data_IF_210938034158
#
_entry.id   IF_210938034158
#
_cell.length_a   1.000
_cell.length_b   1.000
_cell.length_c   1.000
_cell.angle_alpha   90.00
_cell.angle_beta   90.00
_cell.angle_gamma   90.00
#
_symmetry.space_group_name_H-M   'P 1'
#
loop_
_entity.id
_entity.type
_entity.pdbx_description
1 polymer ?
#
# COMPACT_ATOMS: atom_id res chain seq x y z
N UNK A 1 -5.45 22.68 -46.49
CA UNK A 1 -5.21 21.18 -45.97
C UNK A 1 -4.03 20.67 -45.05
N UNK A 2 -3.09 20.99 -45.00
CA UNK A 2 -1.86 20.91 -44.29
C UNK A 2 -2.19 20.87 -42.62
N UNK A 3 -2.93 22.02 -41.89
CA UNK A 3 -3.46 22.87 -40.83
C UNK A 3 -4.32 21.51 -40.61
N UNK A 4 -4.80 21.05 -41.08
CA UNK A 4 -6.14 19.73 -40.22
C UNK A 4 -5.26 18.64 -40.01
N UNK A 5 -4.22 18.02 -40.66
CA UNK A 5 -3.46 17.16 -40.17
C UNK A 5 -2.41 17.34 -39.26
N UNK A 6 -2.12 18.83 -39.47
CA UNK A 6 -0.65 18.81 -37.65
C UNK A 6 -2.26 18.98 -36.92
N UNK A 7 -3.48 19.64 -36.51
CA UNK A 7 -4.24 19.04 -35.68
C UNK A 7 -4.97 17.66 -35.19
N UNK A 8 -4.63 17.19 -35.93
CA UNK A 8 -5.15 15.36 -35.55
C UNK A 8 -4.34 15.09 -34.86
N UNK A 9 -2.80 14.97 -35.25
CA UNK A 9 -1.62 14.90 -34.64
C UNK A 9 -1.61 15.83 -33.33
N UNK A 10 -2.06 16.92 -33.16
CA UNK A 10 -1.75 17.95 -31.55
C UNK A 10 -2.95 16.93 -31.23
N UNK A 11 -4.33 17.04 -31.03
CA UNK A 11 -5.09 16.41 -30.48
C UNK A 11 -4.61 14.64 -30.05
N UNK A 12 -4.19 14.13 -30.82
CA UNK A 12 -3.67 12.48 -30.39
C UNK A 12 -2.80 12.70 -29.34
N UNK A 13 -2.03 14.11 -29.40
CA UNK A 13 -1.01 13.96 -28.32
C UNK A 13 -1.67 14.89 -26.95
N UNK A 14 -2.66 15.31 -27.01
CA UNK A 14 -2.99 15.67 -26.19
C UNK A 14 -3.83 14.60 -25.19
N UNK A 15 -4.72 13.93 -25.76
CA UNK A 15 -5.25 12.60 -25.53
C UNK A 15 -4.35 12.03 -24.84
N UNK A 16 -3.27 11.46 -25.36
CA UNK A 16 -2.05 11.00 -24.83
C UNK A 16 -1.66 11.48 -23.64
N UNK A 17 -1.42 13.01 -23.53
CA UNK A 17 -0.54 13.74 -21.80
C UNK A 17 -2.40 13.68 -21.10
N UNK A 18 -3.37 13.54 -21.13
CA UNK A 18 -4.19 13.51 -20.77
C UNK A 18 -4.39 12.30 -19.96
N UNK A 19 -4.31 10.88 -20.76
CA UNK A 19 -4.35 9.89 -20.21
C UNK A 19 -3.16 9.49 -19.28
N UNK A 20 -1.91 10.17 -19.87
CA UNK A 20 -0.78 9.61 -18.46
C UNK A 20 -1.43 10.63 -17.60
N UNK A 21 -1.55 11.98 -17.79
CA UNK A 21 -2.24 12.53 -16.44
C UNK A 21 -3.29 11.50 -15.28
N UNK A 22 -4.19 11.15 -15.94
CA UNK A 22 -4.75 9.76 -15.09
C UNK A 22 -4.38 9.21 -14.98
N UNK A 23 -3.68 8.50 -15.50
CA UNK A 23 -3.21 7.21 -15.23
C UNK A 23 -2.50 7.68 -13.79
N UNK A 24 -1.11 8.71 -14.16
CA UNK A 24 -0.11 8.63 -12.66
C UNK A 24 -1.19 9.07 -11.75
N UNK A 25 -2.12 9.94 -12.01
CA UNK A 25 -3.05 10.15 -10.62
C UNK A 25 -3.72 9.00 -9.76
N UNK A 26 -4.43 8.10 -10.93
CA UNK A 26 -4.50 6.56 -10.09
C UNK A 26 -3.26 5.75 -9.53
N UNK A 27 -2.04 5.77 -10.49
CA UNK A 27 -1.13 4.94 -9.53
C UNK A 27 -1.01 6.02 -8.06
N UNK A 28 -0.83 7.01 -7.70
CA UNK A 28 -0.90 8.10 -6.98
C UNK A 28 -1.74 7.43 -5.47
N UNK A 29 -3.38 7.40 -6.22
CA UNK A 29 -4.47 6.95 -5.16
C UNK A 29 -4.03 5.75 -4.82
N UNK A 30 -3.33 4.80 -5.42
CA UNK A 30 -3.29 3.37 -5.33
C UNK A 30 -2.28 3.23 -3.94
N UNK A 31 -1.21 4.35 -4.15
CA UNK A 31 -0.24 4.25 -3.02
C UNK A 31 -0.72 4.68 -1.82
N UNK A 32 -1.58 5.72 -1.94
CA UNK A 32 -2.30 6.25 -0.33
C UNK A 32 -3.00 4.67 -0.36
N UNK A 33 -3.54 3.89 -0.73
CA UNK A 33 -4.33 2.78 -0.52
C UNK A 33 -3.18 1.91 0.52
N UNK A 34 -2.20 1.57 -0.15
CA UNK A 34 -1.13 0.66 0.31
C UNK A 34 -0.58 1.33 1.65
N UNK A 35 -0.37 2.80 1.44
CA UNK A 35 0.51 3.41 3.04
C UNK A 35 -0.77 3.25 3.76
N UNK A 36 -2.27 3.19 3.44
CA UNK A 36 -3.14 3.34 4.54
C UNK A 36 -3.11 1.90 5.40
N UNK A 37 -2.53 1.02 4.29
CA UNK A 37 -2.38 -0.31 4.78
C UNK A 37 -1.38 -0.73 5.38
N UNK A 38 -0.26 0.28 5.88
CA UNK A 38 1.08 -0.06 6.52
C UNK A 38 0.65 0.66 7.73
N UNK A 39 -0.16 1.17 8.10
CA UNK A 39 -0.25 2.24 9.24
C UNK A 39 -0.86 1.22 10.16
N UNK A 40 -1.87 0.16 10.22
CA UNK A 40 -1.90 -1.14 11.18
C UNK A 40 -0.92 -1.77 11.66
N UNK A 41 0.37 -2.05 10.63
CA UNK A 41 1.09 -3.15 10.91
C UNK A 41 2.64 -1.86 11.24
N UNK A 42 2.53 -1.11 11.78
CA UNK A 42 3.20 0.10 11.80
C UNK A 42 2.92 0.61 13.89
N UNK A 43 1.77 0.58 13.51
CA UNK A 43 1.23 0.24 15.07
C UNK A 43 1.81 -0.96 15.69
N UNK A 44 1.23 -2.20 15.00
CA UNK A 44 1.75 -3.29 16.20
C UNK A 44 2.81 -3.52 15.55
N UNK A 45 3.99 -3.11 14.75
CA UNK A 45 5.62 -3.14 15.11
C UNK A 45 6.40 -1.94 16.01
N UNK A 46 5.65 -1.19 16.48
CA UNK A 46 6.04 -0.08 17.38
C UNK A 46 5.34 -0.51 18.63
N UNK A 47 4.73 -0.93 18.61
CA UNK A 47 4.33 -2.02 20.05
C UNK A 47 5.26 -2.97 20.47
N UNK A 48 6.00 -3.98 19.54
CA UNK A 48 6.90 -4.38 19.91
C UNK A 48 8.28 -3.66 19.78
N UNK A 49 8.37 -2.83 19.01
CA UNK A 49 10.11 -2.00 19.77
C UNK A 49 9.76 -1.38 21.27
N UNK A 50 8.47 -0.77 21.25
CA UNK A 50 8.24 -0.07 22.99
C UNK A 50 8.38 -1.35 23.91
N UNK A 51 7.97 -3.01 23.51
CA UNK A 51 7.78 -3.88 24.50
C UNK A 51 9.72 -4.56 24.66
N UNK A 52 10.17 -4.29 23.56
CA UNK A 52 11.43 -4.97 23.48
C UNK A 52 12.57 -3.64 23.89
N UNK A 53 12.63 -2.46 23.74
CA UNK A 53 12.80 -1.35 24.55
C UNK A 53 12.54 -1.31 26.05
N UNK A 54 11.74 -1.97 26.27
CA UNK A 54 10.98 -2.16 27.72
C UNK A 54 11.60 -2.91 28.84
N UNK A 55 12.46 -4.03 27.95
CA UNK A 55 13.02 -5.13 28.23
C UNK A 55 14.57 -4.83 28.60
N UNK A 56 14.83 -4.09 27.67
CA UNK A 56 16.18 -3.13 27.84
C UNK A 56 16.87 -2.39 28.47
N UNK A 57 15.34 -1.07 29.06
CA UNK A 57 15.70 -0.23 29.35
C UNK A 57 14.49 0.01 30.84
N UNK A 58 14.83 -0.03 31.83
CA UNK A 58 13.78 -0.51 33.12
C UNK A 58 13.02 0.64 33.34
N UNK A 59 13.01 1.85 32.71
CA UNK A 59 12.46 3.07 33.01
C UNK A 59 11.58 3.90 31.94
N UNK A 60 11.08 2.75 30.69
CA UNK A 60 10.19 3.55 30.05
C UNK A 60 8.89 3.12 30.73
N UNK A 61 8.50 4.90 31.71
CA UNK A 61 6.87 4.52 32.56
C UNK A 61 5.90 4.64 31.12
N UNK A 62 5.10 4.09 31.77
CA UNK A 62 3.77 3.72 30.77
C UNK A 62 3.51 4.79 30.13
N UNK A 63 3.75 6.30 30.31
CA UNK A 63 2.78 7.62 30.29
C UNK A 63 3.19 8.26 28.71
N UNK A 64 2.16 7.80 27.84
CA UNK A 64 1.98 8.37 26.56
C UNK A 64 2.89 7.51 25.59
N UNK A 65 2.40 6.36 25.62
CA UNK A 65 2.78 4.98 24.76
C UNK A 65 2.12 5.29 23.71
N UNK A 66 0.70 5.53 23.69
CA UNK A 66 -0.27 5.15 22.54
C UNK A 66 -0.02 6.99 21.69
N UNK A 67 0.16 8.41 22.34
CA UNK A 67 0.44 9.55 21.66
C UNK A 67 1.75 9.48 20.84
N UNK A 68 3.17 8.43 21.63
CA UNK A 68 3.88 8.28 20.79
C UNK A 68 3.73 7.43 19.44
N UNK A 69 3.43 6.27 19.61
CA UNK A 69 3.03 5.58 18.69
C UNK A 69 2.09 6.66 17.38
N UNK A 70 1.03 7.34 17.87
CA UNK A 70 -0.06 7.53 17.15
C UNK A 70 0.68 9.22 16.26
N UNK A 71 1.57 9.58 16.94
CA UNK A 71 2.87 10.61 16.31
C UNK A 71 3.47 10.12 15.49
N UNK A 72 4.29 8.97 15.74
CA UNK A 72 5.34 8.46 14.56
C UNK A 72 4.99 7.78 13.65
N UNK A 73 3.01 7.27 13.46
CA UNK A 73 2.59 6.85 12.44
C UNK A 73 2.49 7.91 11.53
N UNK A 74 1.48 9.74 11.93
CA UNK A 74 1.16 10.69 11.40
C UNK A 74 1.91 11.24 10.79
N UNK A 75 3.08 11.23 11.25
CA UNK A 75 4.63 11.45 10.93
C UNK A 75 4.74 10.74 9.52
N UNK A 76 5.09 9.50 9.63
CA UNK A 76 5.41 8.36 8.47
C UNK A 76 4.73 8.83 7.47
N UNK A 77 2.84 8.73 7.88
CA UNK A 77 2.23 8.61 6.71
C UNK A 77 2.35 10.41 6.11
N UNK A 78 2.48 11.65 6.75
CA UNK A 78 2.66 12.55 5.99
C UNK A 78 3.87 12.50 5.18
N UNK A 79 5.10 12.35 5.37
CA UNK A 79 6.09 12.09 5.05
C UNK A 79 6.14 11.32 3.75
N UNK A 80 6.06 10.11 3.92
CA UNK A 80 5.60 9.16 3.02
C UNK A 80 5.09 10.21 1.61
N UNK A 81 3.62 10.67 1.68
CA UNK A 81 2.62 10.85 1.31
C UNK A 81 2.94 11.93 0.61
N UNK A 82 3.85 13.41 1.17
CA UNK A 82 4.37 14.26 0.59
C UNK A 82 5.64 13.35 -0.39
N UNK A 83 6.12 12.72 -0.08
CA UNK A 83 7.21 12.24 -1.23
C UNK A 83 6.56 11.65 -2.13
N UNK A 84 5.50 10.70 -2.04
CA UNK A 84 4.91 10.14 -3.49
C UNK A 84 4.13 11.34 -4.32
N UNK A 85 3.67 12.45 -3.71
CA UNK A 85 2.82 13.63 -4.17
C UNK A 85 4.08 14.60 -5.07
N UNK A 86 5.46 14.61 -4.58
CA UNK A 86 6.06 15.38 -5.30
C UNK A 86 6.74 14.57 -6.69
N UNK A 87 6.59 13.35 -7.26
CA UNK A 87 6.87 12.27 -7.86
C UNK A 87 5.95 12.76 -9.15
N UNK A 88 6.28 13.07 -10.26
CA UNK A 88 5.80 13.58 -11.40
C UNK A 88 5.86 12.68 -12.92
N UNK A 89 6.47 11.67 -12.70
CA UNK A 89 6.95 11.02 -13.92
C UNK A 89 6.62 9.66 -13.24
N UNK A 90 5.67 8.83 -14.18
CA UNK A 90 5.39 7.43 -13.84
C UNK A 90 6.51 6.78 -13.80
N UNK A 91 7.65 6.55 -14.37
CA UNK A 91 8.79 5.73 -13.98
C UNK A 91 9.20 5.42 -13.23
N UNK A 92 9.56 6.65 -12.52
CA UNK A 92 9.91 7.09 -11.08
C UNK A 92 8.72 6.21 -10.49
N UNK A 93 8.04 6.88 -10.21
CA UNK A 93 6.97 5.86 -9.39
C UNK A 93 6.54 4.35 -9.28
N UNK A 94 6.85 3.88 -10.51
CA UNK A 94 7.07 2.22 -10.79
C UNK A 94 7.99 1.71 -10.43
N UNK A 95 9.00 2.36 -10.26
CA UNK A 95 10.11 1.30 -9.94
C UNK A 95 10.51 2.03 -8.35
N UNK A 96 9.67 2.69 -7.65
CA UNK A 96 9.75 2.78 -6.10
C UNK A 96 8.65 1.69 -5.43
N UNK A 97 7.35 0.88 -6.67
CA UNK A 97 6.24 0.46 -6.28
C UNK A 97 6.61 -0.83 -5.74
N UNK A 98 7.47 -1.74 -6.19
CA UNK A 98 8.58 -3.30 -5.72
C UNK A 98 8.77 -3.21 -4.55
N UNK A 99 9.78 -1.72 -4.02
CA UNK A 99 10.12 -1.58 -2.86
C UNK A 99 9.51 -1.48 -1.82
N UNK A 100 8.31 -0.20 -1.37
CA UNK A 100 7.55 -0.21 -0.83
C UNK A 100 6.28 -1.87 -0.84
N UNK A 101 5.71 -2.27 -1.81
CA UNK A 101 4.90 -3.39 -1.65
C UNK A 101 5.85 -4.80 -1.15
N UNK A 102 7.12 -4.54 -1.16
CA UNK A 102 8.17 -5.24 -0.63
C UNK A 102 8.10 -5.52 0.85
N UNK A 103 8.45 -4.07 1.07
CA UNK A 103 8.74 -3.67 3.06
C UNK A 103 7.35 -4.11 3.36
N UNK A 104 6.17 -3.72 2.41
CA UNK A 104 4.99 -4.09 3.62
C UNK A 104 4.94 -5.82 3.35
N UNK A 105 5.31 -6.33 2.58
CA UNK A 105 5.55 -8.14 2.66
C UNK A 105 5.64 -8.24 3.78
N UNK A 106 7.06 -8.11 3.95
CA UNK A 106 8.07 -8.45 5.21
C UNK A 106 7.87 -7.65 6.19
N UNK A 107 7.14 -6.45 6.37
CA UNK A 107 6.03 -6.35 7.71
C UNK A 107 5.15 -6.89 7.89
N UNK A 108 4.34 -7.21 6.76
CA UNK A 108 3.00 -8.15 7.27
C UNK A 108 3.60 -9.75 8.23
N UNK A 109 4.63 -10.22 7.25
CA UNK A 109 5.46 -11.42 7.44
C UNK A 109 5.99 -11.32 9.13
N UNK A 110 6.73 -10.26 9.28
CA UNK A 110 7.23 -9.88 10.84
C UNK A 110 6.55 -9.64 11.73
N UNK A 111 5.52 -9.08 11.75
CA UNK A 111 3.89 -8.57 12.50
C UNK A 111 3.28 -9.91 12.81
N UNK A 112 2.80 -10.91 11.95
CA UNK A 112 2.21 -12.04 12.12
C UNK A 112 3.26 -13.16 13.15
N UNK A 113 4.68 -12.88 12.65
CA UNK A 113 5.58 -13.34 13.66
C UNK A 113 5.43 -13.52 15.23
N UNK A 114 5.75 -11.63 15.53
CA UNK A 114 5.61 -11.34 16.59
C UNK A 114 4.30 -11.28 17.35
N UNK A 115 3.48 -11.52 16.40
CA UNK A 115 1.67 -11.79 17.06
C UNK A 115 1.86 -13.46 17.55
N UNK A 116 2.64 -14.28 16.70
CA UNK A 116 2.52 -15.92 17.41
C UNK A 116 3.66 -15.84 18.49
N UNK A 117 5.21 -15.35 18.47
CA UNK A 117 5.66 -15.23 20.01
C UNK A 117 5.11 -14.80 21.04
N UNK A 118 3.78 -13.88 21.08
CA UNK A 118 3.74 -12.94 22.22
C UNK A 118 2.14 -13.64 22.39
N UNK A 119 1.73 -14.65 21.60
CA UNK A 119 0.31 -14.88 21.88
C UNK A 119 -0.69 -13.87 21.58
N UNK A 120 -0.72 -13.07 20.69
CA UNK A 120 -1.67 -11.61 20.50
C UNK A 120 -1.91 -12.04 19.28
N UNK A 121 -1.59 -13.23 18.15
CA UNK A 121 -2.70 -13.34 17.35
C UNK A 121 -3.90 -12.97 16.69
N UNK A 122 -4.82 -13.17 18.28
CA UNK A 122 -6.28 -12.82 18.43
C UNK A 122 -6.68 -11.58 17.87
N UNK A 123 -5.70 -10.43 17.70
CA UNK A 123 -5.68 -9.22 17.18
C UNK A 123 -6.09 -8.77 15.89
N UNK A 124 -5.80 -9.90 14.90
CA UNK A 124 -6.33 -9.55 13.14
C UNK A 124 -6.67 -10.58 12.75
N UNK A 125 -7.22 -10.41 11.53
CA UNK A 125 -8.04 -11.44 10.93
C UNK A 125 -7.10 -12.43 10.12
N UNK A 126 -6.52 -13.22 10.55
CA UNK A 126 -5.20 -14.09 9.54
C UNK A 126 -6.30 -14.75 8.59
N UNK A 127 -7.62 -15.34 8.90
CA UNK A 127 -7.99 -15.69 7.52
C UNK A 127 -8.55 -14.51 6.44
N UNK A 128 -8.59 -13.93 6.73
CA UNK A 128 -9.05 -12.31 5.65
C UNK A 128 -7.92 -11.72 5.55
N UNK A 129 -6.33 -12.05 5.88
CA UNK A 129 -5.46 -11.63 5.30
C UNK A 129 -4.48 -12.47 4.56
N UNK A 130 -5.19 -13.59 4.54
CA UNK A 130 -4.17 -15.07 3.70
C UNK A 130 -5.46 -14.61 2.79
N UNK A 131 -6.55 -14.40 2.31
CA UNK A 131 -7.52 -14.59 1.38
C UNK A 131 -7.19 -13.50 0.09
N UNK A 132 -6.90 -11.88 1.38
CA UNK A 132 -6.24 -10.79 0.56
C UNK A 132 -5.01 -11.32 0.23
N UNK A 133 -3.97 -11.83 0.64
CA UNK A 133 -2.92 -12.08 -0.22
C UNK A 133 -2.97 -13.10 -1.34
N UNK A 134 -3.75 -14.29 -1.14
CA UNK A 134 -3.61 -15.07 -2.26
C UNK A 134 -4.62 -14.45 -3.57
N UNK A 135 -5.25 -13.48 -2.75
CA UNK A 135 -5.50 -12.40 -4.11
C UNK A 135 -4.67 -11.47 -5.04
N UNK A 136 -3.86 -10.97 -4.25
CA UNK A 136 -2.52 -10.23 -4.50
C UNK A 136 -1.92 -11.33 -5.45
N UNK A 137 -1.69 -12.55 -5.41
CA UNK A 137 -0.88 -12.82 -6.13
C UNK A 137 -1.51 -13.50 -7.29
N UNK A 138 -2.53 -13.75 -7.28
CA UNK A 138 -3.46 -13.98 -8.56
C UNK A 138 -4.20 -13.15 -9.14
N UNK A 139 -3.85 -11.54 -8.62
CA UNK A 139 -3.90 -10.43 -9.52
C UNK A 139 -2.87 -9.68 -9.78
N UNK A 140 -1.20 -10.44 -9.25
CA UNK A 140 -0.03 -9.87 -9.75
C UNK A 140 -0.03 -10.53 -11.14
N UNK A 141 -0.24 -12.46 -11.19
CA UNK A 141 -0.11 -12.73 -12.03
C UNK A 141 -1.13 -12.03 -13.76
N UNK A 142 -2.37 -12.03 -12.73
CA UNK A 142 -3.45 -11.82 -13.72
C UNK A 142 -3.24 -10.01 -14.37
N UNK A 143 -2.38 -9.14 -13.97
CA UNK A 143 -1.39 -8.34 -14.55
C UNK A 143 -1.04 -7.99 -15.77
N UNK A 144 -0.33 -9.10 -15.42
CA UNK A 144 0.65 -9.74 -16.46
C UNK A 144 0.10 -10.02 -17.87
N UNK A 145 -1.20 -10.95 -17.40
CA UNK A 145 -1.67 -11.14 -18.93
C UNK A 145 -2.63 -9.84 -19.13
N UNK A 146 -3.61 -9.02 -18.54
CA UNK A 146 -3.89 -7.80 -18.83
C UNK A 146 -3.50 -6.98 -19.60
N UNK A 147 -2.25 -6.35 -19.14
CA UNK A 147 -1.07 -6.07 -19.75
C UNK A 147 -1.13 -6.12 -21.55
N UNK A 148 -1.02 -7.53 -21.46
CA UNK A 148 -0.94 -8.19 -22.91
C UNK A 148 -1.98 -7.93 -23.91
N UNK A 149 -3.32 -7.85 -22.92
CA UNK A 149 -4.41 -8.75 -23.50
C UNK A 149 -4.72 -6.74 -23.98
N UNK A 150 -5.15 -5.91 -23.49
CA UNK A 150 -5.78 -5.04 -23.35
C UNK A 150 -5.06 -3.51 -23.25
N UNK A 151 -3.56 -3.59 -23.07
CA UNK A 151 -2.51 -2.29 -23.28
C UNK A 151 -3.18 -1.73 -21.83
N UNK A 152 -3.27 -0.42 -22.21
CA UNK A 152 -3.92 0.27 -21.68
C UNK A 152 -5.24 0.50 -20.53
N UNK A 153 -6.27 -0.36 -21.41
CA UNK A 153 -7.28 -0.41 -20.38
C UNK A 153 -6.88 -1.69 -19.32
N UNK A 154 -6.08 -3.14 -19.91
CA UNK A 154 -5.49 -3.51 -19.28
C UNK A 154 -4.68 -3.22 -17.92
N UNK A 155 -3.95 -2.24 -17.35
CA UNK A 155 -3.30 -1.50 -16.59
C UNK A 155 -4.52 -1.25 -16.21
N UNK A 156 -5.54 -0.21 -16.42
CA UNK A 156 -6.12 0.32 -15.67
C UNK A 156 -7.08 -0.53 -14.60
N UNK A 157 -7.77 -1.74 -15.31
CA UNK A 157 -8.20 -2.17 -14.41
C UNK A 157 -7.84 -3.40 -13.49
N UNK A 158 -6.24 -3.47 -14.04
CA UNK A 158 -5.25 -4.27 -12.79
C UNK A 158 -5.02 -3.14 -11.90
N UNK A 159 -5.21 -2.12 -12.26
CA UNK A 159 -4.89 -0.87 -10.92
C UNK A 159 -5.75 -0.54 -9.67
N UNK A 160 -7.38 -1.49 -10.53
CA UNK A 160 -8.44 -1.22 -9.62
C UNK A 160 -8.63 -2.98 -8.93
N UNK A 161 -8.42 -3.55 -9.46
CA UNK A 161 -8.20 -4.81 -9.00
C UNK A 161 -6.98 -4.96 -7.47
N UNK A 162 -6.17 -4.16 -7.88
CA UNK A 162 -5.05 -4.16 -6.51
C UNK A 162 -5.21 -3.41 -5.41
N UNK A 163 -6.24 -2.19 -5.97
CA UNK A 163 -6.95 -1.59 -4.78
C UNK A 163 -7.45 -2.12 -4.05
N UNK A 164 -8.68 -2.94 -4.41
CA UNK A 164 -9.62 -3.45 -4.34
C UNK A 164 -9.03 -4.90 -2.95
N UNK A 165 -8.15 -5.47 -3.28
CA UNK A 165 -7.16 -6.20 -2.74
C UNK A 165 -6.92 -5.64 -1.72
N UNK A 166 -6.13 -4.54 -1.57
CA UNK A 166 -5.24 -3.72 -0.52
C UNK A 166 -7.02 -3.77 0.66
N UNK A 167 -7.97 -3.43 -0.01
CA UNK A 167 -8.46 -3.20 1.01
C UNK A 167 -9.14 -4.29 2.05
N UNK A 168 -9.46 -5.24 1.14
CA UNK A 168 -9.43 -7.08 1.54
C UNK A 168 -8.28 -6.63 2.96
N UNK A 169 -7.24 -6.71 2.37
CA UNK A 169 -5.89 -6.56 3.49
C UNK A 169 -6.00 -6.14 4.78
N UNK A 170 -6.53 -4.44 4.29
CA UNK A 170 -6.59 -3.53 5.34
C UNK A 170 -7.74 -4.26 6.22
N UNK A 171 -8.86 -4.52 5.45
CA UNK A 171 -10.29 -4.92 6.62
C UNK A 171 -9.84 -6.39 7.50
N UNK A 172 -8.89 -6.97 7.03
CA UNK A 172 -7.84 -8.40 7.73
C UNK A 172 -7.30 -7.64 8.93
N UNK A 173 -7.12 -6.43 9.01
CA UNK A 173 -6.10 -5.92 10.00
C UNK A 173 -7.14 -5.48 11.03
N UNK A 174 -7.60 -5.13 10.87
CA UNK A 174 -8.57 -4.18 11.81
C UNK A 174 -10.03 -4.75 12.22
N UNK A 175 -10.61 -6.02 11.64
CA UNK A 175 -11.01 -6.92 12.04
C UNK A 175 -10.78 -7.63 13.60
N UNK A 176 -11.11 -7.92 14.34
CA UNK A 176 -10.74 -8.80 15.50
C UNK A 176 -11.48 -10.23 15.16
N UNK A 177 -11.13 -11.35 15.19
CA UNK A 177 -11.41 -12.47 14.33
C UNK A 177 -12.45 -12.97 15.69
N UNK A 178 -13.55 -13.26 15.49
CA UNK A 178 -14.60 -13.92 16.35
C UNK A 178 -14.07 -15.29 16.71
N UNK A 179 -13.16 -15.60 17.50
CA UNK A 179 -12.75 -17.21 18.08
C UNK A 179 -13.92 -17.71 18.64
N UNK A 180 -14.86 -18.07 18.50
CA UNK A 180 -16.01 -18.87 19.46
C UNK A 180 -15.53 -20.15 19.95
#
# INVERSE_FOLDING_TARGET
>A
MTGKCFDLFTNITYFIDLFNSYTLLLMKIRYFVIIINILPMLYLGLEFLILVLKEYFTRLDEVNNEKLRFSIMTFFFVVISSLIMLINDIKNLTLILPIITFGTAVGIILMFLFMYMNKKLSQANGLIISIGFSLYIFSSILRGFLAQLAELKGIFIAELIDMFIYLIIFVGFITKPKYS
#
